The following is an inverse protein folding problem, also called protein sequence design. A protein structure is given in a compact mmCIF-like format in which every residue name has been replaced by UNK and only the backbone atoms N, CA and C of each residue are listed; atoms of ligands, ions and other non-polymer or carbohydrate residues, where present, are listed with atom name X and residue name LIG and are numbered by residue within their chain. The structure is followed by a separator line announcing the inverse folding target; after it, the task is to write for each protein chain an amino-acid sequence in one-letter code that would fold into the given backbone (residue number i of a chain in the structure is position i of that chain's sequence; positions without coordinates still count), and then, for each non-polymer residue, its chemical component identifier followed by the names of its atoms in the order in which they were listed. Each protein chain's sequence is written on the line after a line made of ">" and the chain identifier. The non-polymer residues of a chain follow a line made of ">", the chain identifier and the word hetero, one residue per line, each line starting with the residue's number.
data_IF_913335410501
#
_entry.id   IF_913335410501
#
_cell.length_a   1.000
_cell.length_b   1.000
_cell.length_c   1.000
_cell.angle_alpha   90.00
_cell.angle_beta   90.00
_cell.angle_gamma   90.00
#
_symmetry.space_group_name_H-M   'P 1'
#
loop_
_entity.id
_entity.type
_entity.pdbx_description
1 polymer ?
#
# COMPACT_ATOMS: atom_id res chain seq x y z
N UNK A 1 -2.18 -21.46 -10.46
CA UNK A 1 -2.18 -21.37 -9.17
C UNK A 1 -3.55 -20.62 -8.67
N UNK A 2 -4.19 -21.05 -8.03
CA UNK A 2 -5.38 -20.48 -7.52
C UNK A 2 -5.01 -19.29 -6.72
N UNK A 3 -5.41 -18.32 -6.59
CA UNK A 3 -5.12 -17.10 -5.95
C UNK A 3 -5.55 -16.12 -5.80
N UNK A 4 -5.90 -16.03 -3.62
CA UNK A 4 -7.22 -15.19 -3.52
C UNK A 4 -6.40 -13.36 -3.55
N UNK A 5 -7.08 -12.57 -4.17
CA UNK A 5 -6.94 -11.24 -3.42
C UNK A 5 -7.90 -10.50 -2.86
N UNK A 6 -7.39 -10.28 -1.84
CA UNK A 6 -8.74 -9.70 -0.60
C UNK A 6 -8.55 -7.77 -0.54
N UNK A 7 -9.89 -7.57 -0.81
CA UNK A 7 -9.77 -5.72 -0.96
C UNK A 7 -9.50 -5.71 -2.58
N UNK A 8 -10.09 -6.39 -3.66
CA UNK A 8 -10.25 -5.85 -4.52
C UNK A 8 -10.56 -5.21 -5.30
N UNK A 9 -11.66 -4.44 -4.70
CA UNK A 9 -12.35 -2.88 -4.87
C UNK A 9 -10.97 -1.84 -4.49
N UNK A 10 -10.45 -2.01 -3.55
CA UNK A 10 -9.61 -0.99 -3.23
C UNK A 10 -8.42 -0.55 -4.41
N UNK A 11 -7.87 0.42 -4.37
CA UNK A 11 -7.19 0.86 -5.61
C UNK A 11 -5.65 0.02 -6.16
N UNK A 12 -5.12 -1.04 -5.00
CA UNK A 12 -4.12 -2.13 -5.28
C UNK A 12 -5.05 -3.25 -6.19
N UNK A 13 -6.43 -3.88 -5.27
CA UNK A 13 -6.75 -4.55 -5.62
C UNK A 13 -7.07 -4.81 -7.04
N UNK A 14 -7.59 -3.47 -7.83
CA UNK A 14 -8.04 -3.15 -9.10
C UNK A 14 -6.89 -3.25 -9.88
N UNK A 15 -5.79 -2.65 -10.01
CA UNK A 15 -4.55 -2.64 -10.65
C UNK A 15 -3.78 -4.57 -10.61
N UNK A 16 -4.17 -4.68 -9.92
CA UNK A 16 -3.81 -6.37 -9.85
C UNK A 16 -4.87 -7.20 -11.23
N UNK A 17 -6.08 -6.90 -10.47
CA UNK A 17 -7.23 -7.34 -11.56
C UNK A 17 -7.25 -6.94 -13.03
N UNK A 18 -6.36 -5.85 -13.32
CA UNK A 18 -5.94 -5.56 -14.72
C UNK A 18 -4.67 -6.05 -15.29
N UNK A 19 -4.28 -6.79 -14.39
CA UNK A 19 -2.99 -7.61 -15.13
C UNK A 19 -3.47 -9.20 -14.93
N UNK A 20 -4.37 -9.68 -14.37
CA UNK A 20 -4.74 -10.89 -14.25
C UNK A 20 -4.99 -11.51 -15.94
N UNK A 21 -5.60 -10.43 -17.39
CA UNK A 21 -5.43 -11.20 -18.02
C UNK A 21 -3.72 -11.71 -19.01
N UNK A 22 -2.71 -10.71 -18.51
CA UNK A 22 -1.34 -11.07 -18.87
C UNK A 22 -1.04 -12.06 -18.20
N UNK A 23 -1.78 -12.44 -17.18
CA UNK A 23 -1.17 -13.74 -16.45
C UNK A 23 -2.16 -15.16 -16.18
N UNK A 24 -2.77 -15.74 -17.38
CA UNK A 24 -4.07 -16.45 -17.39
C UNK A 24 -3.75 -17.79 -16.91
N UNK A 25 -2.60 -18.60 -16.86
CA UNK A 25 -1.66 -18.93 -16.47
C UNK A 25 -2.14 -19.60 -14.91
N UNK A 26 -2.45 -18.20 -13.88
CA UNK A 26 -3.33 -18.34 -12.40
C UNK A 26 -4.97 -18.25 -12.88
N UNK A 27 -5.53 -18.72 -11.78
CA UNK A 27 -7.00 -18.35 -11.41
C UNK A 27 -6.96 -17.49 -10.66
N UNK A 28 -8.10 -16.14 -10.56
CA UNK A 28 -7.54 -15.16 -9.56
C UNK A 28 -9.26 -15.41 -8.81
N UNK A 29 -9.49 -15.37 -7.41
CA UNK A 29 -10.02 -15.37 -6.77
C UNK A 29 -10.55 -14.08 -6.00
N UNK A 30 -11.09 -12.79 -6.56
CA UNK A 30 -10.91 -11.98 -6.43
C UNK A 30 -12.26 -11.73 -5.38
N UNK A 31 -11.78 -11.07 -4.08
CA UNK A 31 -12.94 -10.83 -3.13
C UNK A 31 -12.45 -9.41 -2.23
N UNK A 32 -14.37 -9.12 -1.91
CA UNK A 32 -14.36 -7.54 -1.12
C UNK A 32 -15.24 -8.19 0.33
N UNK A 33 -15.37 -7.19 1.05
CA UNK A 33 -16.43 -7.56 2.13
C UNK A 33 -17.86 -8.25 1.68
N UNK A 34 -17.88 -8.21 0.88
CA UNK A 34 -19.53 -8.60 0.29
C UNK A 34 -19.51 -10.41 0.07
N UNK A 35 -17.91 -10.44 -0.69
CA UNK A 35 -17.66 -11.79 -1.36
C UNK A 35 -17.12 -12.94 -0.34
N UNK A 36 -16.47 -12.22 1.03
CA UNK A 36 -15.53 -13.03 2.02
C UNK A 36 -15.22 -11.85 2.91
N UNK A 37 -16.21 -11.86 4.11
CA UNK A 37 -15.25 -10.96 5.62
C UNK A 37 -13.74 -11.52 6.00
N UNK A 38 -12.97 -10.93 5.79
CA UNK A 38 -12.08 -11.37 6.12
C UNK A 38 -11.55 -11.34 7.73
N UNK A 39 -12.33 -10.98 8.60
CA UNK A 39 -12.47 -10.90 10.03
C UNK A 39 -13.18 -12.34 10.31
N UNK A 40 -14.10 -12.86 9.55
CA UNK A 40 -14.48 -14.23 9.99
C UNK A 40 -13.43 -15.19 9.59
N UNK A 41 -12.95 -15.90 10.66
CA UNK A 41 -11.62 -17.21 10.26
C UNK A 41 -12.31 -18.00 9.65
N UNK A 42 -13.63 -18.56 10.24
CA UNK A 42 -13.96 -19.95 9.92
C UNK A 42 -14.73 -19.82 8.11
N UNK A 43 -15.05 -18.34 7.46
CA UNK A 43 -14.95 -18.41 6.50
C UNK A 43 -13.69 -18.14 5.65
N UNK A 44 -12.97 -17.67 5.84
CA UNK A 44 -12.09 -17.76 5.38
C UNK A 44 -10.96 -18.92 5.10
N UNK A 45 -11.05 -19.73 6.41
CA UNK A 45 -10.92 -21.26 6.23
C UNK A 45 -11.85 -22.20 5.21
N UNK A 46 -12.94 -21.92 4.90
CA UNK A 46 -13.98 -22.90 3.88
C UNK A 46 -13.52 -22.32 2.68
N UNK A 47 -13.31 -20.89 2.82
CA UNK A 47 -13.14 -20.28 1.06
C UNK A 47 -11.02 -20.78 0.67
N UNK A 48 -10.82 -20.90 1.69
CA UNK A 48 -9.00 -21.52 1.37
C UNK A 48 -9.31 -22.79 0.77
N UNK A 49 -10.14 -23.81 1.49
CA UNK A 49 -9.89 -25.05 1.11
C UNK A 49 -11.13 -25.20 0.02
N UNK A 50 -12.49 -24.53 -0.17
CA UNK A 50 -13.45 -25.15 -1.25
C UNK A 50 -12.57 -24.75 -2.43
N UNK A 51 -11.69 -23.77 -2.67
CA UNK A 51 -11.29 -23.13 -3.51
C UNK A 51 -9.84 -23.59 -4.10
N UNK A 52 -9.31 -24.18 -3.40
CA UNK A 52 -7.42 -25.22 -3.49
C UNK A 52 -6.54 -23.99 -3.20
N UNK A 53 -6.51 -22.63 -2.63
CA UNK A 53 -5.99 -21.53 -2.44
C UNK A 53 -4.67 -21.94 -2.37
N UNK A 54 -3.91 -21.60 -3.20
CA UNK A 54 -2.17 -21.80 -3.49
C UNK A 54 -1.85 -20.68 -2.73
N UNK A 55 -2.10 -19.26 -2.99
CA UNK A 55 -1.56 -18.47 -2.24
C UNK A 55 -2.82 -17.03 -2.40
N UNK A 56 -2.26 -16.39 -1.48
CA UNK A 56 -3.04 -15.18 -1.12
C UNK A 56 -2.19 -13.74 -0.98
N UNK A 57 -2.94 -12.93 -1.90
CA UNK A 57 -2.49 -11.18 -1.63
C UNK A 57 -3.28 -10.71 -1.20
N UNK A 58 -2.94 -10.45 -0.15
CA UNK A 58 -3.76 -9.51 1.07
C UNK A 58 -3.70 -7.78 0.85
N UNK A 59 -4.94 -7.66 -0.06
CA UNK A 59 -5.17 -5.92 -0.06
C UNK A 59 -5.84 -5.14 0.92
N UNK A 60 -6.25 -5.98 1.21
CA UNK A 60 -7.52 -5.41 2.37
C UNK A 60 -6.90 -4.74 3.62
N UNK A 61 -7.05 -3.49 4.24
CA UNK A 61 -6.74 -3.02 4.99
C UNK A 61 -7.50 -1.92 5.53
N UNK A 62 -7.68 -1.26 7.14
CA UNK A 62 -8.32 0.07 7.15
C UNK A 62 -7.23 0.87 7.45
N UNK A 63 -7.36 1.66 6.42
CA UNK A 63 -6.63 3.00 5.69
C UNK A 63 -6.76 3.90 6.01
N UNK A 64 -7.64 4.67 6.59
CA UNK A 64 -8.02 5.64 7.47
C UNK A 64 -7.29 6.14 8.31
N UNK A 65 -6.04 6.82 7.96
CA UNK A 65 -5.18 6.93 9.36
C UNK A 65 -5.70 7.57 10.39
N UNK A 66 -6.21 8.87 10.10
CA UNK A 66 -7.09 9.74 11.58
C UNK A 66 -8.10 8.96 12.10
N UNK A 67 -8.97 8.46 11.01
CA UNK A 67 -10.17 7.73 12.19
C UNK A 67 -9.64 6.71 12.57
N UNK A 68 -8.62 5.73 12.44
CA UNK A 68 -7.80 5.00 13.10
C UNK A 68 -7.41 4.93 14.78
N UNK A 69 -7.23 6.27 14.70
CA UNK A 69 -7.34 6.71 16.41
C UNK A 69 -8.37 6.93 17.27
N UNK A 70 -9.67 6.96 16.09
CA UNK A 70 -11.33 6.52 17.28
C UNK A 70 -11.41 5.51 17.06
N UNK A 71 -11.26 4.70 15.80
CA UNK A 71 -11.40 3.30 15.48
C UNK A 71 -10.39 2.38 15.36
N UNK A 72 -10.08 1.65 17.12
CA UNK A 72 -9.09 1.16 17.44
C UNK A 72 -9.23 -0.19 17.09
N UNK A 73 -10.52 -0.58 17.55
CA UNK A 73 -10.91 -2.15 17.66
C UNK A 73 -11.06 -2.40 15.96
N UNK A 74 -11.67 -1.68 14.67
CA UNK A 74 -11.91 -2.30 13.88
C UNK A 74 -10.92 -1.86 13.21
N UNK A 75 -9.65 -1.35 13.05
CA UNK A 75 -8.43 -0.89 13.08
C UNK A 75 -7.38 -2.01 13.29
N UNK A 76 -7.17 -2.88 14.30
CA UNK A 76 -7.28 -3.90 14.71
C UNK A 76 -7.31 -5.50 14.06
N UNK A 77 -8.93 -5.20 14.26
CA UNK A 77 -9.66 -6.16 13.34
C UNK A 77 -9.55 -6.97 12.28
N UNK A 78 -8.86 -5.43 11.22
CA UNK A 78 -8.73 -5.55 9.51
C UNK A 78 -7.15 -5.81 9.84
N UNK A 79 -6.41 -4.96 10.14
CA UNK A 79 -4.91 -4.67 10.09
C UNK A 79 -4.11 -5.79 10.89
N UNK A 80 -4.66 -6.56 12.02
CA UNK A 80 -3.85 -7.27 13.00
C UNK A 80 -4.95 -8.65 12.55
N UNK A 81 -6.23 -8.81 12.93
CA UNK A 81 -6.62 -9.94 13.15
C UNK A 81 -6.55 -10.67 11.98
N UNK A 82 -7.06 -9.82 11.23
CA UNK A 82 -7.27 -10.71 9.55
C UNK A 82 -6.18 -11.17 8.61
N UNK A 83 -4.82 -10.29 8.72
CA UNK A 83 -3.95 -10.93 7.83
C UNK A 83 -3.22 -12.45 9.13
N UNK A 84 -3.80 -12.44 9.93
CA UNK A 84 -3.44 -13.78 10.61
C UNK A 84 -3.92 -14.72 10.66
N UNK A 85 -5.53 -14.42 10.48
CA UNK A 85 -6.27 -15.96 9.81
C UNK A 85 -5.90 -16.10 8.25
N UNK A 86 -5.98 -15.14 7.35
CA UNK A 86 -5.49 -15.09 5.87
C UNK A 86 -4.32 -16.24 5.80
N UNK A 87 -3.10 -15.37 6.67
CA UNK A 87 -1.37 -16.11 6.63
C UNK A 87 -1.82 -17.85 7.00
N UNK A 88 -2.57 -18.05 8.34
CA UNK A 88 -3.10 -19.47 9.03
C UNK A 88 -3.48 -20.05 8.25
N UNK A 89 -4.73 -19.59 7.49
CA UNK A 89 -5.44 -20.47 6.09
C UNK A 89 -4.89 -21.44 5.24
N UNK A 90 -4.02 -20.44 4.53
CA UNK A 90 -2.90 -20.39 3.28
C UNK A 90 -1.91 -21.65 3.46
N UNK A 91 -1.65 -21.44 5.10
CA UNK A 91 -0.44 -22.21 5.08
C UNK A 91 -0.86 -23.73 6.24
N UNK A 92 -2.05 -23.59 6.06
CA UNK A 92 -2.73 -25.26 5.97
C UNK A 92 -2.47 -26.41 4.51
N UNK A 93 -2.53 -25.11 3.64
CA UNK A 93 -2.11 -26.19 2.70
C UNK A 93 -0.98 -25.57 1.76
N UNK A 94 -0.01 -25.45 2.46
CA UNK A 94 1.81 -24.83 2.15
C UNK A 94 1.62 -24.23 1.33
N UNK A 95 0.45 -23.28 1.26
CA UNK A 95 0.52 -21.96 0.15
C UNK A 95 1.37 -20.36 0.80
N UNK A 96 1.51 -19.52 0.20
CA UNK A 96 2.54 -18.50 0.35
C UNK A 96 1.13 -17.14 0.79
N UNK A 97 1.80 -15.95 1.33
CA UNK A 97 0.98 -14.94 1.58
C UNK A 97 2.02 -14.00 1.28
N UNK A 98 1.05 -12.90 0.91
CA UNK A 98 1.60 -11.44 0.50
C UNK A 98 0.80 -10.37 1.39
N UNK A 99 1.73 -9.63 2.08
CA UNK A 99 0.88 -8.95 3.14
C UNK A 99 1.51 -7.48 2.64
N UNK A 100 0.68 -6.70 2.00
CA UNK A 100 0.49 -5.27 1.61
C UNK A 100 0.49 -4.42 3.52
N UNK A 101 1.81 -3.60 3.13
CA UNK A 101 2.19 -3.26 4.76
C UNK A 101 2.34 -1.79 4.67
N UNK A 102 2.91 -0.56 5.60
CA UNK A 102 3.09 0.68 5.51
C UNK A 102 4.07 1.22 5.64
N UNK A 103 4.93 2.34 5.56
CA UNK A 103 5.83 3.32 5.90
C UNK A 103 5.59 3.79 7.42
N UNK A 104 4.24 3.06 8.09
CA UNK A 104 4.27 4.29 8.87
C UNK A 104 4.28 3.06 9.88
N UNK A 105 4.98 2.27 10.03
CA UNK A 105 5.72 1.64 11.17
C UNK A 105 7.34 1.99 11.26
N UNK A 106 7.40 3.02 10.91
CA UNK A 106 8.65 3.84 11.53
C UNK A 106 8.14 4.96 11.92
N UNK A 107 9.23 5.56 12.84
CA UNK A 107 8.92 7.09 13.81
C UNK A 107 9.04 8.53 12.75
N UNK A 108 9.44 7.98 11.56
CA UNK A 108 10.22 9.24 10.92
C UNK A 108 11.55 9.98 11.25
N UNK A 109 11.88 9.43 12.21
CA UNK A 109 13.59 10.10 12.99
C UNK A 109 14.90 10.00 12.09
N UNK A 110 14.61 8.87 11.15
CA UNK A 110 15.55 8.92 10.65
C UNK A 110 15.54 10.31 9.40
N UNK A 111 17.10 10.43 8.71
CA UNK A 111 17.54 11.68 7.49
C UNK A 111 18.29 10.67 6.64
N UNK A 112 18.03 9.09 6.61
CA UNK A 112 18.23 8.27 5.65
C UNK A 112 17.36 7.14 5.07
N UNK A 113 17.14 6.93 3.84
CA UNK A 113 16.15 5.83 3.49
C UNK A 113 16.10 4.33 4.86
N UNK A 114 14.44 4.47 5.24
CA UNK A 114 14.76 3.34 5.83
C UNK A 114 15.40 1.64 5.07
N UNK A 115 15.66 1.12 5.65
CA UNK A 115 15.95 -0.56 5.14
C UNK A 115 15.13 -0.90 6.24
N UNK A 116 14.90 -2.10 5.54
CA UNK A 116 13.77 -3.67 6.10
C UNK A 116 14.40 -4.12 6.96
N UNK A 117 15.51 -3.95 7.81
CA UNK A 117 16.10 -4.49 9.06
C UNK A 117 16.38 -3.24 9.84
N UNK A 118 15.56 -1.94 9.61
CA UNK A 118 15.29 -0.86 10.91
C UNK A 118 14.62 -1.43 11.69
N UNK A 119 14.69 -1.29 13.04
CA UNK A 119 13.95 -1.50 13.70
C UNK A 119 12.11 -0.63 13.95
N UNK A 120 11.06 -1.19 13.65
CA UNK A 120 9.75 -0.78 13.64
C UNK A 120 9.58 0.18 14.86
N UNK A 121 8.99 1.69 14.86
CA UNK A 121 8.93 1.77 15.87
C UNK A 121 7.05 3.13 15.23
N UNK A 122 5.95 2.43 15.15
CA UNK A 122 4.87 3.46 14.62
C UNK A 122 4.55 4.47 16.08
N UNK A 123 4.45 5.55 15.50
CA UNK A 123 3.66 6.59 16.11
C UNK A 123 1.83 7.12 16.15
N UNK A 124 1.65 5.93 15.56
CA UNK A 124 0.15 5.98 15.05
C UNK A 124 -0.59 4.47 15.53
N UNK A 125 -1.91 4.47 15.59
CA UNK A 125 -2.76 3.41 15.87
C UNK A 125 -2.46 2.25 14.30
N UNK A 126 -2.51 3.70 13.43
CA UNK A 126 -2.61 2.86 11.90
C UNK A 126 -1.28 1.95 11.86
N UNK A 127 -0.35 2.60 11.92
CA UNK A 127 0.96 1.93 11.88
C UNK A 127 1.05 0.54 12.89
N UNK A 128 0.56 0.93 13.92
CA UNK A 128 0.86 -0.14 15.08
C UNK A 128 0.17 -1.04 14.52
N UNK A 129 -0.72 -0.94 14.60
CA UNK A 129 -2.15 -2.54 13.75
C UNK A 129 -1.77 -3.09 12.65
N UNK A 130 -0.78 -2.15 11.73
CA UNK A 130 -0.30 -2.96 10.28
C UNK A 130 0.93 -3.72 10.71
N UNK A 131 1.85 -2.77 12.08
CA UNK A 131 3.30 -3.80 12.30
C UNK A 131 2.39 -5.14 12.77
N UNK A 132 1.56 -5.29 14.12
CA UNK A 132 1.33 -6.52 14.57
C UNK A 132 0.71 -7.07 13.30
N UNK A 133 0.09 -6.74 12.11
CA UNK A 133 -0.71 -7.62 11.11
C UNK A 133 0.79 -8.08 10.82
N UNK A 134 1.93 -7.48 10.51
CA UNK A 134 3.20 -8.22 9.98
C UNK A 134 3.46 -9.40 10.35
N UNK A 135 3.75 -9.07 11.89
CA UNK A 135 3.67 -10.22 13.23
C UNK A 135 3.28 -11.45 12.77
N UNK A 136 1.67 -11.28 13.02
CA UNK A 136 1.13 -12.51 13.29
C UNK A 136 1.49 -13.01 11.49
N UNK A 137 1.29 -12.05 10.18
CA UNK A 137 1.09 -13.38 9.21
C UNK A 137 2.54 -13.96 9.07
N UNK A 138 3.65 -13.34 9.12
CA UNK A 138 4.52 -14.23 9.49
C UNK A 138 4.70 -15.45 10.32
N UNK A 139 4.67 -15.35 11.44
CA UNK A 139 3.82 -15.91 12.74
C UNK A 139 3.43 -17.34 11.87
N UNK A 140 2.19 -17.24 11.25
CA UNK A 140 1.22 -17.97 11.20
C UNK A 140 1.39 -18.47 9.38
N UNK A 141 2.34 -18.07 8.98
CA UNK A 141 2.80 -18.76 7.28
C UNK A 141 4.18 -18.53 7.24
N UNK A 142 5.45 -19.22 7.16
CA UNK A 142 6.76 -19.06 6.99
C UNK A 142 6.67 -18.75 5.49
N UNK A 143 5.88 -18.88 4.14
CA UNK A 143 6.14 -18.37 3.08
C UNK A 143 5.00 -17.37 2.77
N UNK A 144 5.74 -16.03 4.30
CA UNK A 144 4.88 -14.94 3.59
C UNK A 144 6.06 -13.74 3.54
N UNK A 145 5.72 -13.10 2.36
CA UNK A 145 6.37 -11.97 1.93
C UNK A 145 5.22 -10.36 2.48
N UNK A 146 6.63 -9.59 3.32
CA UNK A 146 5.58 -8.30 3.37
C UNK A 146 6.21 -7.46 2.35
N UNK A 147 5.21 -6.65 1.85
CA UNK A 147 5.77 -5.21 0.85
C UNK A 147 5.20 -4.14 1.70
N UNK A 148 5.68 -3.39 2.34
CA UNK A 148 5.56 -1.93 2.91
C UNK A 148 5.88 -1.10 1.57
N UNK A 149 4.81 -0.26 1.57
CA UNK A 149 4.72 0.81 0.49
C UNK A 149 4.30 2.40 1.44
N UNK A 150 4.43 3.24 0.57
CA UNK A 150 4.16 4.77 0.85
C UNK A 150 3.03 5.55 -0.12
N UNK A 151 2.78 6.25 0.55
CA UNK A 151 1.79 7.14 -0.33
C UNK A 151 1.43 6.67 -1.41
N UNK A 152 0.32 5.34 -1.79
CA UNK A 152 -0.36 4.95 -2.57
C UNK A 152 -1.27 5.67 -2.61
N UNK A 153 -1.19 5.63 -4.57
CA UNK A 153 -2.39 6.67 -5.73
C UNK A 153 -2.52 5.72 -7.24
N UNK A 154 -3.77 5.52 -7.27
CA UNK A 154 -4.17 4.91 -8.38
C UNK A 154 -5.17 5.98 -9.07
N UNK A 155 -5.39 5.74 -10.38
CA UNK A 155 -6.69 5.62 -11.32
C UNK A 155 -8.18 5.42 -10.74
N UNK A 156 -8.27 4.44 -10.06
CA UNK A 156 -9.11 3.75 -8.93
C UNK A 156 -9.28 4.32 -7.31
N UNK A 157 -10.77 4.57 -6.57
CA UNK A 157 -10.72 4.81 -5.24
C UNK A 157 -10.09 6.19 -5.37
N UNK A 158 -10.31 6.51 -3.58
CA UNK A 158 -10.24 7.84 -3.51
C UNK A 158 -8.26 8.06 -2.89
N UNK A 159 -7.82 8.90 -3.30
CA UNK A 159 -6.27 9.16 -2.88
C UNK A 159 -5.89 11.05 -2.90
N UNK A 160 -4.67 10.77 -2.68
CA UNK A 160 -4.42 11.96 -2.45
C UNK A 160 -4.20 13.32 -4.24
N UNK A 161 -3.70 12.10 -5.13
CA UNK A 161 -3.76 12.91 -6.22
C UNK A 161 -5.35 13.43 -7.12
N UNK A 162 -6.14 12.39 -7.03
CA UNK A 162 -7.48 12.87 -7.09
C UNK A 162 -7.87 14.40 -6.78
N UNK A 163 -7.35 14.29 -5.35
CA UNK A 163 -7.83 15.39 -4.06
C UNK A 163 -7.31 16.62 -4.48
N UNK A 164 -5.84 16.68 -5.08
CA UNK A 164 -5.13 17.40 -5.34
C UNK A 164 -5.95 18.38 -6.96
N UNK A 165 -6.01 17.60 -7.96
CA UNK A 165 -6.52 17.35 -8.85
C UNK A 165 -7.80 18.25 -9.29
N UNK A 166 -8.89 17.65 -8.13
CA UNK A 166 -10.40 18.29 -7.68
C UNK A 166 -10.08 19.95 -6.70
N UNK A 167 -9.42 19.64 -6.18
CA UNK A 167 -9.56 21.25 -5.59
C UNK A 167 -8.25 22.37 -6.55
N UNK A 168 -7.58 21.91 -6.82
CA UNK A 168 -6.80 22.98 -7.75
C UNK A 168 -7.86 23.25 -9.03
N UNK A 169 -8.81 22.50 -8.96
CA UNK A 169 -9.96 23.66 -9.93
C UNK A 169 -10.87 24.22 -9.46
N UNK A 170 -11.01 23.91 -8.00
CA UNK A 170 -12.34 24.57 -7.35
C UNK A 170 -11.65 25.50 -6.46
N UNK A 171 -10.28 25.46 -6.20
CA UNK A 171 -9.74 26.83 -5.33
C UNK A 171 -8.81 27.19 -5.99
N UNK A 172 -8.34 28.99 -5.99
CA UNK A 172 -7.59 30.09 -5.59
C UNK A 172 -6.47 29.69 -5.61
N UNK A 173 -6.30 29.06 -4.23
CA UNK A 173 -5.14 28.60 -3.45
C UNK A 173 -5.36 27.96 -2.48
N UNK A 174 -4.33 26.67 -2.44
CA UNK A 174 -3.94 25.37 -1.28
C UNK A 174 -3.13 25.46 -0.83
N UNK A 175 -2.58 25.45 0.39
CA UNK A 175 -1.92 25.20 1.63
C UNK A 175 -1.74 23.46 1.68
N UNK A 176 -0.36 23.23 1.34
CA UNK A 176 0.19 21.59 1.55
C UNK A 176 1.36 21.77 1.83
N UNK A 177 1.66 20.88 2.92
CA UNK A 177 2.71 20.33 3.60
C UNK A 177 3.97 19.80 2.87
N UNK A 178 4.91 20.78 3.40
CA UNK A 178 6.09 20.70 2.21
C UNK A 178 7.32 19.79 3.39
N UNK A 179 7.34 19.89 4.66
CA UNK A 179 8.00 19.51 5.66
C UNK A 179 7.90 17.99 5.95
N UNK A 180 6.67 16.87 5.43
CA UNK A 180 6.99 15.62 5.54
C UNK A 180 7.21 15.26 4.31
N UNK A 181 8.42 14.34 4.26
CA UNK A 181 9.34 13.73 3.22
C UNK A 181 9.07 12.02 2.93
N UNK A 182 8.63 11.84 1.79
CA UNK A 182 8.41 10.41 1.46
C UNK A 182 8.54 10.13 0.12
N UNK A 183 8.08 9.50 -0.38
CA UNK A 183 7.61 8.87 -1.93
C UNK A 183 6.70 8.16 -2.19
N UNK A 184 6.09 8.52 -3.30
CA UNK A 184 5.02 8.25 -3.86
C UNK A 184 4.71 6.95 -4.32
N UNK A 185 3.61 5.90 -4.36
CA UNK A 185 3.68 4.92 -5.16
C UNK A 185 2.53 4.85 -5.86
N UNK A 186 2.84 4.65 -6.98
CA UNK A 186 1.66 3.95 -8.15
C UNK A 186 0.97 2.86 -7.81
N UNK A 187 -0.21 2.43 -7.49
CA UNK A 187 -0.55 1.23 -7.37
C UNK A 187 -0.12 0.15 -8.42
N UNK A 188 -0.37 0.67 -9.51
CA UNK A 188 0.29 -0.23 -10.81
C UNK A 188 1.48 -0.83 -10.98
N UNK A 189 2.01 0.22 -10.82
CA UNK A 189 3.76 -0.65 -10.32
C UNK A 189 3.96 -1.05 -9.04
N UNK A 190 3.33 -1.13 -8.30
CA UNK A 190 2.96 -1.90 -7.22
C UNK A 190 2.47 -3.77 -7.88
N UNK A 191 1.40 -3.31 -8.02
CA UNK A 191 0.36 -4.60 -8.82
C UNK A 191 1.85 -5.32 -9.96
N UNK A 192 2.57 -4.68 -10.61
CA UNK A 192 3.31 -5.37 -11.41
C UNK A 192 4.49 -6.03 -11.14
N UNK A 193 5.08 -5.53 -9.70
CA UNK A 193 5.79 -6.01 -8.85
C UNK A 193 5.44 -7.46 -8.26
N UNK A 194 4.04 -7.13 -7.63
CA UNK A 194 3.63 -8.38 -6.69
C UNK A 194 3.27 -9.62 -8.20
N UNK A 195 2.75 -9.25 -9.34
CA UNK A 195 2.71 -10.37 -10.54
C UNK A 195 3.97 -10.67 -10.37
N UNK A 196 5.64 -9.95 -10.95
CA UNK A 196 6.71 -10.43 -10.59
C UNK A 196 7.22 -11.19 -9.89
N UNK A 197 6.85 -11.12 -8.52
CA UNK A 197 7.16 -12.21 -7.46
C UNK A 197 6.09 -13.25 -7.81
N UNK A 198 5.41 -13.18 -7.95
CA UNK A 198 4.37 -14.48 -8.27
C UNK A 198 4.96 -15.35 -9.25
N UNK A 199 5.45 -14.72 -10.61
CA UNK A 199 6.20 -15.64 -11.66
C UNK A 199 7.47 -16.20 -11.68
N UNK A 200 8.20 -15.25 -10.49
CA UNK A 200 9.88 -15.89 -10.08
C UNK A 200 10.14 -16.40 -9.13
N UNK A 201 8.82 -16.44 -7.96
CA UNK A 201 8.11 -17.84 -6.97
C UNK A 201 8.61 -17.03 -5.88
N UNK A 202 7.70 -16.50 -4.83
CA UNK A 202 7.70 -15.63 -3.25
C UNK A 202 9.42 -16.11 -2.57
N UNK A 203 9.81 -14.98 -2.54
CA UNK A 203 10.70 -15.29 -1.70
C UNK A 203 10.34 -14.91 -0.05
N UNK A 204 10.39 -15.61 0.74
CA UNK A 204 9.71 -14.82 1.91
C UNK A 204 10.90 -13.52 2.85
N UNK A 205 10.08 -12.87 3.62
CA UNK A 205 11.17 -11.58 3.63
C UNK A 205 10.15 -10.40 4.21
N UNK A 206 10.79 -9.69 4.85
CA UNK A 206 10.19 -7.78 4.44
C UNK A 206 10.79 -7.53 3.19
N UNK A 207 10.38 -6.53 2.54
CA UNK A 207 10.35 -5.66 1.49
C UNK A 207 10.03 -4.35 1.62
N UNK A 208 10.83 -3.41 0.54
CA UNK A 208 9.87 -1.99 0.60
C UNK A 208 9.99 -1.99 -1.04
N UNK A 209 8.81 -1.43 -0.71
CA UNK A 209 8.44 -0.86 -2.37
C UNK A 209 7.76 0.97 -2.56
N UNK A 210 8.30 1.43 -3.22
CA UNK A 210 7.87 2.78 -3.81
C UNK A 210 8.63 3.31 -4.87
N UNK A 211 7.52 3.93 -5.80
CA UNK A 211 8.56 4.72 -6.85
C UNK A 211 9.86 5.19 -6.79
N UNK A 212 10.85 5.16 -7.51
CA UNK A 212 12.14 6.01 -7.21
C UNK A 212 11.83 7.78 -6.87
N UNK A 213 12.87 8.02 -6.49
CA UNK A 213 12.75 9.98 -5.78
C UNK A 213 12.47 9.70 -4.52
N UNK A 214 12.47 11.05 -4.00
CA UNK A 214 12.47 11.91 -2.84
C UNK A 214 11.40 13.29 -2.92
N UNK A 215 10.34 13.37 -2.52
CA UNK A 215 9.32 14.62 -2.32
C UNK A 215 8.89 14.73 -1.13
N UNK A 216 8.33 16.21 -1.02
CA UNK A 216 7.38 16.43 -0.36
C UNK A 216 6.09 16.22 -0.74
N UNK A 217 4.86 16.68 0.20
CA UNK A 217 3.35 16.76 -0.08
C UNK A 217 3.42 18.01 -1.47
N UNK A 218 4.13 18.62 -0.79
CA UNK A 218 3.96 20.00 -1.38
C UNK A 218 4.23 19.70 -2.77
N UNK A 219 5.34 19.05 -3.05
CA UNK A 219 6.11 19.04 -4.30
C UNK A 219 5.72 18.36 -5.40
N UNK A 220 4.86 16.86 -4.34
CA UNK A 220 3.77 16.41 -5.24
C UNK A 220 2.48 16.79 -5.82
N UNK A 221 2.05 17.71 -4.96
CA UNK A 221 0.90 18.80 -5.60
C UNK A 221 0.97 19.78 -6.62
N UNK A 222 2.51 20.15 -6.90
CA UNK A 222 2.99 20.84 -8.15
C UNK A 222 3.39 20.34 -9.29
N UNK A 223 3.51 19.08 -8.90
CA UNK A 223 3.76 18.25 -10.33
C UNK A 223 2.28 17.39 -10.47
N UNK A 224 1.43 17.20 -9.58
CA UNK A 224 -0.22 17.28 -10.29
C UNK A 224 -0.39 18.04 -10.94
N UNK A 225 -0.86 19.21 -10.45
CA UNK A 225 -1.34 20.57 -10.88
C UNK A 225 -0.49 20.78 -12.22
N UNK A 226 1.03 20.57 -12.77
CA UNK A 226 1.39 21.06 -13.78
C UNK A 226 0.67 19.85 -14.45
N UNK A 227 1.38 18.28 -14.42
CA UNK A 227 0.88 17.43 -15.55
C UNK A 227 -0.73 17.37 -15.76
N UNK A 228 -1.67 17.97 -14.91
CA UNK A 228 -2.97 18.30 -15.11
C UNK A 228 -3.85 19.28 -15.93
N UNK A 229 -2.34 20.59 -15.88
CA UNK A 229 -2.14 21.50 -16.83
C UNK A 229 -3.20 22.29 -16.05
N UNK A 230 -3.57 22.43 -14.65
CA UNK A 230 -4.29 23.08 -13.68
C UNK A 230 -3.10 24.61 -13.42
N UNK A 231 -3.70 25.51 -13.98
CA UNK A 231 -3.00 26.95 -13.98
C UNK A 231 -3.44 28.21 -13.05
N UNK A 232 -4.96 27.84 -12.22
CA UNK A 232 -6.16 28.64 -11.51
C UNK A 232 -5.14 28.67 -10.48
N UNK A 233 -4.65 27.43 -9.69
CA UNK A 233 -4.77 27.29 -8.08
C UNK A 233 -3.29 27.92 -7.82
N UNK A 234 -3.04 28.46 -6.73
CA UNK A 234 -1.69 28.97 -6.51
C UNK A 234 -1.81 27.80 -4.58
N UNK A 235 -0.58 26.89 -5.31
CA UNK A 235 -0.21 25.89 -4.43
C UNK A 235 0.85 26.86 -3.25
N UNK A 236 0.66 26.26 -1.58
CA UNK A 236 1.62 27.06 -1.23
C UNK A 236 2.30 26.02 -0.07
N UNK A 237 3.51 26.08 0.48
CA UNK A 237 4.12 25.44 1.66
C UNK A 237 3.32 26.05 3.32
N UNK A 238 3.31 24.86 3.60
CA UNK A 238 2.80 25.09 4.82
C UNK A 238 3.90 24.10 5.97
N UNK A 239 3.74 24.40 6.98
CA UNK A 239 4.81 23.35 8.14
C UNK A 239 3.56 22.30 8.68
N UNK A 240 4.44 21.50 8.85
CA UNK A 240 3.08 20.09 9.71
C UNK A 240 2.53 20.59 10.43
N UNK A 241 2.74 21.70 11.29
CA UNK A 241 2.22 22.31 12.97
C UNK A 241 1.22 23.35 12.37
N UNK A 242 1.03 23.95 11.09
CA UNK A 242 -0.35 24.55 10.45
C UNK A 242 -1.59 23.87 10.29
N UNK A 243 -1.30 22.36 10.00
CA UNK A 243 -2.40 21.40 9.53
C UNK A 243 -2.41 20.08 11.00
N UNK A 244 -2.76 20.54 11.82
CA UNK A 244 -2.87 19.50 12.96
C UNK A 244 -3.46 18.47 13.00
N UNK A 245 -3.29 17.22 12.96
CA UNK A 245 -4.26 16.18 12.21
C UNK A 245 -4.11 15.17 13.73
N UNK A 246 -5.26 14.20 13.72
CA UNK A 246 -5.17 13.03 15.07
C UNK A 246 -4.15 12.29 14.89
N UNK A 247 -3.90 11.57 14.10
CA UNK A 247 -2.72 11.02 14.06
C UNK A 247 -1.78 11.43 13.68
N UNK A 248 -0.52 11.39 14.44
CA UNK A 248 1.16 11.92 13.90
C UNK A 248 1.66 11.11 12.77
N UNK A 249 2.07 11.94 11.94
CA UNK A 249 2.80 11.53 10.56
C UNK A 249 4.10 11.58 10.94
N UNK A 250 4.79 10.75 10.42
CA UNK A 250 6.37 10.55 10.19
C UNK A 250 6.31 11.68 9.40
N UNK A 251 7.74 12.64 10.22
CA UNK A 251 8.58 13.64 9.19
C UNK A 251 8.90 12.98 7.98
N UNK A 252 9.66 12.18 7.94
CA UNK A 252 10.65 11.38 7.08
C UNK A 252 10.04 9.71 6.44
N UNK A 253 9.81 9.51 5.71
CA UNK A 253 9.08 8.07 5.49
C UNK A 253 10.04 7.39 4.21
N UNK A 254 10.80 7.94 3.62
CA UNK A 254 11.89 6.95 2.54
C UNK A 254 12.37 5.86 2.95
N UNK A 255 11.93 5.05 2.10
CA UNK A 255 12.05 2.87 1.88
C UNK A 255 13.14 3.29 1.10
N UNK A 256 14.21 2.55 1.26
CA UNK A 256 15.12 1.74 0.73
C UNK A 256 14.61 0.76 0.17
N UNK A 257 14.75 0.47 -1.75
CA UNK A 257 14.62 -0.28 -2.08
C UNK A 257 15.26 -1.19 -2.95
N UNK A 258 16.51 -1.28 -2.72
CA UNK A 258 17.96 -1.94 -2.69
C UNK A 258 17.05 -3.63 -3.08
N UNK A 259 16.44 -4.03 -1.70
CA UNK A 259 16.43 -5.55 -1.36
C UNK A 259 15.58 -6.07 -2.39
N UNK A 260 14.59 -5.74 -2.79
CA UNK A 260 13.46 -5.77 -3.89
C UNK A 260 13.79 -6.28 -5.05
N UNK A 261 14.55 -4.64 -5.32
CA UNK A 261 15.16 -4.63 -6.85
C UNK A 261 16.49 -5.99 -6.66
N UNK A 262 17.19 -5.98 -6.17
CA UNK A 262 17.98 -7.23 -6.15
C UNK A 262 17.64 -8.40 -6.15
N UNK A 263 16.68 -8.96 -5.13
CA UNK A 263 16.44 -10.32 -5.32
C UNK A 263 14.85 -10.69 -6.36
N UNK A 264 14.33 -9.46 -6.84
CA UNK A 264 13.63 -9.85 -7.96
C UNK A 264 13.65 -9.43 -9.35
N UNK A 265 15.30 -8.94 -9.48
CA UNK A 265 16.07 -8.13 -10.15
C UNK A 265 15.26 -7.48 -11.66
N UNK A 266 14.21 -6.16 -10.61
CA UNK A 266 13.53 -5.64 -11.19
C UNK A 266 14.50 -4.13 -11.20
N UNK A 267 13.42 -2.95 -11.95
CA UNK A 267 13.99 -1.62 -12.38
C UNK A 267 12.69 -1.29 -11.37
N UNK A 268 12.52 0.14 -10.61
CA UNK A 268 11.54 0.65 -10.73
C UNK A 268 11.44 2.00 -10.94
N UNK A 269 10.37 2.62 -11.53
CA UNK A 269 10.22 4.06 -12.31
C UNK A 269 10.48 4.95 -11.48
N UNK A 270 10.72 6.08 -11.93
CA UNK A 270 10.61 7.28 -11.48
C UNK A 270 9.59 8.00 -11.11
N UNK A 271 9.01 8.30 -9.51
CA UNK A 271 8.05 8.92 -9.65
C UNK A 271 6.91 9.34 -10.03
N UNK A 272 7.37 10.37 -10.91
CA UNK A 272 7.25 11.81 -11.70
C UNK A 272 6.46 10.53 -13.21
N UNK A 273 7.52 10.04 -13.51
CA UNK A 273 6.90 9.67 -14.90
C UNK A 273 5.64 8.27 -14.57
N UNK A 274 5.41 7.75 -13.63
CA UNK A 274 4.68 6.89 -13.01
C UNK A 274 3.26 7.69 -12.88
N UNK A 275 3.34 9.05 -12.06
CA UNK A 275 2.72 10.19 -11.82
C UNK A 275 1.92 10.62 -13.72
N UNK A 276 2.84 11.21 -13.90
CA UNK A 276 2.05 11.27 -15.67
C UNK A 276 1.58 10.05 -16.37
N UNK A 277 1.89 8.84 -16.06
CA UNK A 277 0.68 7.93 -16.58
C UNK A 277 -0.40 7.69 -15.96
N UNK A 278 -0.26 7.90 -14.82
CA UNK A 278 -1.72 7.82 -13.79
C UNK A 278 -2.41 9.05 -14.13
N UNK A 279 -1.98 10.16 -14.66
CA UNK A 279 -2.87 12.03 -14.57
C UNK A 279 -3.15 11.28 -16.11
N UNK A 280 -2.38 10.34 -16.97
CA UNK A 280 -2.81 10.68 -18.32
C UNK A 280 -4.04 10.07 -18.67
N UNK A 281 -4.44 8.73 -17.81
CA UNK A 281 -5.31 7.97 -18.42
C UNK A 281 -6.68 8.71 -17.03
N UNK A 282 -6.90 9.88 -16.01
CA UNK A 282 -7.84 10.30 -15.28
C UNK A 282 -8.26 11.80 -16.28
N UNK A 283 -7.95 11.82 -17.33
CA UNK A 283 -8.13 13.12 -18.47
C UNK A 283 -9.20 11.91 -19.17
#
# INVERSE_FOLDING_TARGET
>A
MNILVTGCNGQLGNEIQLLEKDHSQHVFFNTDIDELDITNQSAIDAFVEDNKIDGIINCAAYTAVDKAESNKELATSLNTIAPAYLAAAVNKRDGWFIQVSTDYVFDGTKHTPYVEDDTPCPNSVYGSTKFAGELGAVKFCAKTMIIRTAWLYSTFGNNFVKTMMRLGKEKEQLGVIFDQIGTPTYAHDLAVVIMTAIERGIVPGTYHFSNEGVISWYDFTKAIHRLAGITTCKVLPLHTEEYPTPAQRPPYSVLDKTKIKQVYDIEIPYWEESLAKCISQLK
#
